data_IF_373805809104
#
_entry.id   IF_373805809104
#
_cell.length_a   1.000
_cell.length_b   1.000
_cell.length_c   1.000
_cell.angle_alpha   90.00
_cell.angle_beta   90.00
_cell.angle_gamma   90.00
#
_symmetry.space_group_name_H-M   'P 1'
#
loop_
_entity.id
_entity.type
_entity.pdbx_description
1 polymer ?
#
# COMPACT_ATOMS: atom_id res chain seq x y z
N UNK A 1 13.84 -11.55 -12.37
CA UNK A 1 12.72 -11.05 -11.55
C UNK A 1 13.85 -10.39 -10.72
N UNK A 2 13.75 -8.44 -11.47
CA UNK A 2 14.41 -7.56 -11.03
C UNK A 2 13.58 -7.17 -9.83
N UNK A 3 13.93 -7.75 -8.63
CA UNK A 3 13.03 -7.11 -7.54
C UNK A 3 13.85 -5.69 -7.00
N UNK A 4 13.40 -5.00 -7.11
CA UNK A 4 13.67 -3.00 -6.59
C UNK A 4 13.24 -3.26 -5.47
N UNK A 5 14.29 -3.14 -4.68
CA UNK A 5 13.45 -2.69 -3.08
C UNK A 5 13.80 -1.49 -2.75
N UNK A 6 12.63 -0.60 -2.25
CA UNK A 6 12.21 0.64 -1.71
C UNK A 6 12.24 0.60 -0.35
N UNK A 7 13.17 1.90 0.41
CA UNK A 7 13.14 1.54 1.69
C UNK A 7 12.62 2.73 2.27
N UNK A 8 11.95 3.24 3.02
CA UNK A 8 12.11 4.77 4.11
C UNK A 8 11.49 4.70 5.00
N UNK A 9 11.91 5.50 5.79
CA UNK A 9 11.27 5.45 7.27
C UNK A 9 10.37 6.58 7.52
N UNK A 10 9.34 6.22 8.36
CA UNK A 10 8.24 6.40 8.52
C UNK A 10 8.14 6.73 10.46
N UNK A 11 7.57 8.03 10.56
CA UNK A 11 7.36 8.24 11.81
C UNK A 11 5.55 7.41 12.33
N UNK A 12 5.96 7.07 13.46
CA UNK A 12 4.51 6.91 14.51
C UNK A 12 3.44 7.10 13.66
N UNK A 13 2.93 7.87 13.42
CA UNK A 13 1.92 9.37 12.74
C UNK A 13 2.03 8.91 11.66
N UNK A 14 3.06 9.15 10.68
CA UNK A 14 2.54 8.48 9.07
C UNK A 14 2.46 7.08 9.00
N UNK A 15 2.58 6.04 9.45
CA UNK A 15 2.86 4.73 9.37
C UNK A 15 0.78 4.11 9.71
N UNK A 16 0.60 4.97 10.89
CA UNK A 16 -0.54 4.64 11.11
C UNK A 16 -1.65 5.53 9.75
N UNK A 17 -1.30 6.55 9.30
CA UNK A 17 -2.28 7.04 8.63
C UNK A 17 -2.26 6.13 7.36
N UNK A 18 -0.96 5.68 6.89
CA UNK A 18 -1.09 5.19 5.81
C UNK A 18 -1.99 3.95 5.78
N UNK A 19 -1.80 3.25 6.95
CA UNK A 19 -2.19 1.81 7.31
C UNK A 19 -4.17 2.59 7.08
N UNK A 20 -4.72 3.14 7.99
CA UNK A 20 -5.89 4.06 7.88
C UNK A 20 -6.22 3.85 6.13
N UNK A 21 -5.45 4.98 5.48
CA UNK A 21 -5.52 5.38 3.98
C UNK A 21 -6.05 3.68 3.38
N UNK A 22 -5.29 2.69 3.17
CA UNK A 22 -4.78 1.95 2.90
C UNK A 22 -6.42 0.93 3.03
N UNK A 23 -6.87 0.84 4.41
CA UNK A 23 -8.04 0.29 5.03
C UNK A 23 -9.19 0.88 3.58
N UNK A 24 -9.24 2.15 3.81
CA UNK A 24 -10.40 2.64 2.97
C UNK A 24 -9.78 3.04 1.02
N UNK A 25 -9.18 2.66 0.62
CA UNK A 25 -8.55 2.44 -0.59
C UNK A 25 -9.37 0.75 -1.31
N UNK A 26 -10.11 1.62 -2.10
CA UNK A 26 -11.02 1.12 -3.33
C UNK A 26 -10.41 0.75 -4.18
N UNK A 27 -11.29 -0.38 -4.86
CA UNK A 27 -10.66 -0.77 -6.46
C UNK A 27 -11.10 0.32 -7.38
N UNK A 28 -11.94 1.14 -7.13
CA UNK A 28 -12.36 2.06 -7.97
C UNK A 28 -11.45 3.58 -8.35
N UNK A 29 -10.37 3.57 -7.00
CA UNK A 29 -9.85 4.93 -7.14
C UNK A 29 -8.49 4.50 -7.39
N UNK A 30 -8.00 2.72 -6.89
CA UNK A 30 -6.79 1.96 -7.62
C UNK A 30 -7.35 2.19 -9.15
N UNK A 31 -8.08 1.92 -9.78
CA UNK A 31 -8.03 1.85 -11.22
C UNK A 31 -8.30 3.42 -11.63
N UNK A 32 -9.08 4.33 -11.02
CA UNK A 32 -8.75 5.86 -11.54
C UNK A 32 -7.67 6.45 -11.53
N UNK A 33 -6.48 6.35 -10.84
CA UNK A 33 -5.39 6.48 -10.81
C UNK A 33 -4.60 5.46 -11.97
N UNK A 34 -4.94 4.50 -12.71
CA UNK A 34 -3.69 3.46 -13.14
C UNK A 34 -4.21 3.70 -14.61
N UNK A 35 -3.12 3.58 -15.61
CA UNK A 35 -3.49 3.76 -17.44
C UNK A 35 -4.00 2.81 -17.77
N UNK A 36 -3.92 1.45 -16.96
CA UNK A 36 -4.67 0.29 -17.30
C UNK A 36 -5.63 -0.68 -16.63
N UNK A 37 -5.83 -1.63 -16.94
CA UNK A 37 -6.01 -2.90 -15.92
C UNK A 37 -4.94 -3.63 -15.46
N UNK A 38 -3.74 -3.55 -15.92
CA UNK A 38 -2.33 -4.41 -15.58
C UNK A 38 -2.03 -3.46 -14.50
N UNK A 39 -1.74 -2.11 -14.64
CA UNK A 39 -1.08 -1.44 -13.47
C UNK A 39 -2.17 -1.51 -12.72
N UNK A 40 -2.93 -1.31 -12.48
CA UNK A 40 -3.79 -1.46 -10.96
C UNK A 40 -3.69 -2.60 -10.46
N UNK A 41 -3.89 -3.96 -11.05
CA UNK A 41 -3.73 -4.62 -10.45
C UNK A 41 -1.94 -5.06 -9.63
N UNK A 42 -1.37 -4.43 -10.37
CA UNK A 42 -0.03 -3.88 -9.96
C UNK A 42 0.32 -3.21 -8.99
N UNK A 43 -0.59 -2.07 -8.66
CA UNK A 43 -0.53 -1.13 -7.66
C UNK A 43 -1.36 -1.81 -6.69
N UNK A 44 -2.32 -2.84 -6.71
CA UNK A 44 -3.39 -3.80 -5.78
C UNK A 44 -2.30 -4.53 -5.12
N UNK A 45 -1.46 -5.17 -6.25
CA UNK A 45 -0.07 -6.06 -5.26
C UNK A 45 0.44 -5.32 -4.35
N UNK A 46 1.32 -4.06 -4.95
CA UNK A 46 1.97 -3.53 -4.36
C UNK A 46 1.42 -2.64 -3.00
N UNK A 47 0.52 -2.22 -3.02
CA UNK A 47 -0.60 -2.08 -1.98
C UNK A 47 -0.29 -3.21 -0.62
N UNK A 48 -0.98 -4.26 -0.93
CA UNK A 48 -0.90 -5.43 -0.42
C UNK A 48 0.45 -5.70 0.27
N UNK A 49 1.42 -5.64 -0.06
CA UNK A 49 2.57 -5.61 0.34
C UNK A 49 3.19 -5.04 1.69
N UNK A 50 2.50 -3.34 1.51
CA UNK A 50 2.83 -2.37 1.76
C UNK A 50 2.00 -2.32 3.31
N UNK A 51 0.72 -2.82 3.61
CA UNK A 51 -0.20 -3.54 4.54
C UNK A 51 0.26 -4.36 5.20
N UNK A 52 1.16 -5.14 4.52
CA UNK A 52 1.47 -6.54 5.42
C UNK A 52 2.70 -5.94 6.11
N UNK A 53 3.48 -5.01 5.74
CA UNK A 53 4.84 -4.79 6.18
C UNK A 53 4.23 -3.66 7.68
N UNK A 54 3.75 -2.93 7.22
CA UNK A 54 2.77 -1.98 8.45
C UNK A 54 1.89 -2.97 9.37
N UNK A 55 1.49 -3.77 9.16
CA UNK A 55 0.87 -4.80 10.15
C UNK A 55 2.07 -5.52 11.07
N UNK A 56 3.43 -6.03 10.14
CA UNK A 56 4.34 -6.58 11.20
C UNK A 56 5.29 -5.95 12.02
N UNK A 57 5.01 -4.06 11.70
CA UNK A 57 5.23 -3.10 12.13
C UNK A 57 4.54 -2.46 13.49
N UNK A 58 3.43 -3.83 13.58
CA UNK A 58 2.89 -3.09 15.15
C UNK A 58 1.18 -2.09 14.88
N UNK A 59 1.22 -1.74 13.48
CA UNK A 59 0.26 -0.36 12.50
C UNK A 59 -0.51 -1.55 11.49
N UNK A 60 -1.11 -2.91 12.55
CA UNK A 60 -2.36 -3.54 11.77
C UNK A 60 -3.59 -2.68 11.13
N UNK A 61 -3.78 -2.33 10.03
CA UNK A 61 -5.13 -1.78 10.15
C UNK A 61 -6.59 -2.82 10.75
N UNK A 62 -6.69 -1.74 11.11
CA UNK A 62 -7.77 -2.20 12.34
C UNK A 62 -8.78 -1.97 11.78
#
# INVERSE_FOLDING_TARGET
>A
MDGRRADAELSHGETLALAQFFKRLNWSEVRGCAVDDDEAYVIRAAVGKLQSALARGGCAPR
#
